data_IF_069338173972
#
_entry.id   IF_069338173972
#
_cell.length_a   1.000
_cell.length_b   1.000
_cell.length_c   1.000
_cell.angle_alpha   90.00
_cell.angle_beta   90.00
_cell.angle_gamma   90.00
#
_symmetry.space_group_name_H-M   'P 1'
#
loop_
_entity.id
_entity.type
_entity.pdbx_description
1 polymer ?
#
# COMPACT_ATOMS: atom_id res chain seq x y z
N UNK A 1 33.95 10.11 13.81
CA UNK A 1 34.08 9.43 12.13
C UNK A 1 32.50 10.33 12.20
N UNK A 2 32.21 10.67 10.76
CA UNK A 2 30.84 10.85 10.52
C UNK A 2 30.29 9.85 10.41
N UNK A 3 29.09 9.77 11.07
CA UNK A 3 28.08 8.59 11.32
C UNK A 3 27.88 8.56 9.58
N UNK A 4 28.02 7.15 9.28
CA UNK A 4 27.44 6.70 7.96
C UNK A 4 25.73 6.91 8.08
N UNK A 5 25.49 7.48 6.78
CA UNK A 5 24.03 8.11 6.58
C UNK A 5 23.38 6.27 6.41
N UNK A 6 22.40 6.07 6.53
CA UNK A 6 21.79 5.17 6.54
C UNK A 6 21.23 5.25 5.13
N UNK A 7 21.40 3.73 4.38
CA UNK A 7 21.25 3.22 3.10
C UNK A 7 19.64 2.86 2.95
N UNK A 8 18.34 3.26 2.10
CA UNK A 8 17.29 2.42 2.01
C UNK A 8 17.33 1.97 0.80
N UNK A 9 17.30 0.85 0.28
CA UNK A 9 16.23 0.50 -0.69
C UNK A 9 15.07 0.54 -0.53
N UNK A 10 13.94 1.62 -1.64
CA UNK A 10 12.80 1.60 -1.42
C UNK A 10 12.32 0.72 -3.00
N UNK A 11 11.80 -0.34 -2.70
CA UNK A 11 11.05 -1.36 -3.99
C UNK A 11 9.98 -0.34 -4.36
N UNK A 12 9.30 -0.36 -5.36
CA UNK A 12 8.23 0.15 -6.09
C UNK A 12 8.02 2.04 -5.58
N UNK A 13 9.07 2.21 -5.48
CA UNK A 13 9.98 3.57 -5.34
C UNK A 13 8.76 4.94 -5.80
N UNK A 14 8.79 4.38 -7.13
CA UNK A 14 8.38 5.35 -8.13
C UNK A 14 6.45 5.59 -7.91
N UNK A 15 5.81 4.14 -7.42
CA UNK A 15 4.42 4.41 -6.78
C UNK A 15 4.01 5.00 -6.29
N UNK A 16 2.76 4.46 -5.72
CA UNK A 16 1.62 5.53 -4.77
C UNK A 16 2.23 5.61 -3.46
N UNK A 17 2.75 4.50 -2.51
CA UNK A 17 3.24 5.11 -1.28
C UNK A 17 4.38 4.92 -0.90
N UNK A 18 5.15 4.24 -2.34
CA UNK A 18 6.15 4.36 -2.23
C UNK A 18 7.34 5.48 -2.49
N UNK A 19 6.57 6.08 -2.93
CA UNK A 19 7.04 7.77 -3.38
C UNK A 19 7.21 8.80 -2.30
N UNK A 20 6.39 8.82 -1.02
CA UNK A 20 5.81 8.91 -0.20
C UNK A 20 6.73 8.68 1.38
N UNK A 21 7.08 7.41 1.19
CA UNK A 21 8.22 7.16 1.68
C UNK A 21 10.05 7.33 1.35
N UNK A 22 9.58 7.59 -0.37
CA UNK A 22 10.68 7.96 -0.26
C UNK A 22 11.01 9.64 -0.30
N UNK A 23 9.92 10.50 0.09
CA UNK A 23 9.99 11.95 0.52
C UNK A 23 10.19 11.99 2.02
N UNK A 24 9.89 11.18 2.65
CA UNK A 24 10.04 11.05 4.63
C UNK A 24 11.60 10.55 4.60
N UNK A 25 12.16 9.27 4.27
CA UNK A 25 13.55 9.20 4.01
C UNK A 25 14.45 10.32 3.44
N UNK A 26 14.25 11.02 2.36
CA UNK A 26 15.41 11.85 1.75
C UNK A 26 15.16 13.22 3.18
N UNK A 27 13.90 13.44 3.46
CA UNK A 27 14.01 14.54 4.35
C UNK A 27 13.91 14.41 5.81
N UNK A 28 14.50 12.96 6.12
CA UNK A 28 15.21 12.55 7.63
C UNK A 28 16.66 12.81 6.69
N UNK A 29 17.26 12.91 5.80
CA UNK A 29 18.41 13.01 5.55
C UNK A 29 19.27 12.07 5.01
N UNK A 30 18.69 10.75 4.90
CA UNK A 30 18.66 9.21 4.50
C UNK A 30 19.23 9.18 2.92
N UNK A 31 19.64 8.58 2.96
CA UNK A 31 20.27 8.02 1.28
C UNK A 31 18.99 6.91 0.66
N UNK A 32 18.64 7.04 -0.63
CA UNK A 32 17.47 6.44 -0.77
C UNK A 32 17.82 5.93 -1.82
N UNK A 33 17.92 4.68 -2.28
CA UNK A 33 17.48 3.80 -3.52
C UNK A 33 16.35 3.72 -4.25
N UNK A 34 15.58 4.17 -5.33
CA UNK A 34 14.26 3.97 -5.73
C UNK A 34 14.47 2.91 -6.63
N UNK A 35 13.95 1.72 -6.35
CA UNK A 35 13.54 0.69 -7.29
C UNK A 35 12.37 0.82 -8.06
N UNK A 36 12.26 0.56 -9.31
CA UNK A 36 10.71 0.79 -9.56
C UNK A 36 11.08 0.12 -11.50
N UNK A 37 10.17 -0.72 -11.51
CA UNK A 37 10.02 -0.93 -13.38
C UNK A 37 8.88 -0.09 -13.89
N UNK A 38 8.02 1.14 -13.47
CA UNK A 38 7.40 2.20 -14.02
C UNK A 38 6.09 1.09 -14.78
N UNK A 39 5.40 -0.40 -13.89
CA UNK A 39 4.23 -0.68 -14.55
C UNK A 39 2.88 0.33 -13.64
N UNK A 40 3.20 1.10 -12.86
CA UNK A 40 2.41 1.25 -11.89
C UNK A 40 2.67 2.93 -11.43
N UNK A 41 4.33 2.89 -11.28
CA UNK A 41 5.01 4.39 -10.66
C UNK A 41 5.28 4.76 -12.30
N UNK A 42 5.14 6.25 -11.04
CA UNK A 42 5.09 7.69 -12.04
C UNK A 42 7.02 8.42 -11.64
N UNK A 43 7.48 8.51 -12.78
CA UNK A 43 8.88 9.22 -12.76
C UNK A 43 8.28 10.78 -12.24
N UNK A 44 6.96 11.08 -12.50
CA UNK A 44 6.95 12.38 -11.71
C UNK A 44 6.88 12.88 -10.63
N UNK A 45 6.54 11.46 -9.64
CA UNK A 45 6.07 11.54 -8.36
C UNK A 45 7.30 11.30 -7.31
N UNK A 46 8.37 11.06 -8.27
CA UNK A 46 10.01 10.82 -7.58
C UNK A 46 10.90 12.36 -8.16
N UNK A 47 10.51 13.42 -9.28
CA UNK A 47 10.95 14.45 -9.58
C UNK A 47 11.86 15.35 -8.84
N UNK A 48 11.37 15.60 -7.80
CA UNK A 48 12.18 16.33 -6.92
C UNK A 48 13.57 16.01 -6.35
N UNK A 49 13.49 14.53 -6.51
CA UNK A 49 14.86 14.26 -5.91
C UNK A 49 15.43 13.68 -6.79
N UNK A 50 15.65 13.85 -8.50
CA UNK A 50 16.02 13.50 -9.21
C UNK A 50 17.37 14.70 -9.02
N UNK A 51 18.26 13.49 -9.39
CA UNK A 51 19.91 14.45 -9.61
C UNK A 51 19.93 14.90 -8.22
N UNK A 52 19.54 14.49 -6.94
CA UNK A 52 19.92 14.66 -5.35
C UNK A 52 21.28 13.60 -5.21
N UNK A 53 22.33 14.38 -4.70
CA UNK A 53 23.37 13.28 -4.39
C UNK A 53 23.25 12.09 -3.37
N UNK A 54 22.21 12.01 -2.82
CA UNK A 54 21.70 11.17 -1.73
C UNK A 54 20.52 10.31 -2.56
N UNK A 55 19.78 10.74 -3.53
CA UNK A 55 18.74 9.75 -4.42
C UNK A 55 19.17 9.36 -5.73
N UNK A 56 19.03 7.82 -5.61
CA UNK A 56 19.65 6.79 -6.80
C UNK A 56 18.45 6.01 -7.47
N UNK A 57 18.09 6.25 -8.54
CA UNK A 57 16.99 5.83 -9.56
C UNK A 57 17.81 4.81 -9.96
N UNK A 58 16.84 3.40 -9.77
CA UNK A 58 17.40 2.13 -10.49
C UNK A 58 16.21 1.61 -10.79
N UNK A 59 16.05 1.84 -12.60
CA UNK A 59 14.54 0.85 -13.41
C UNK A 59 15.11 -0.09 -13.32
N UNK A 60 14.31 -0.90 -12.70
CA UNK A 60 14.71 -2.45 -12.65
C UNK A 60 13.43 -3.47 -12.11
N UNK A 61 12.86 -4.57 -12.38
CA UNK A 61 12.32 -5.12 -11.66
C UNK A 61 12.36 -6.35 -10.81
N UNK A 62 11.92 -6.35 -9.74
CA UNK A 62 11.71 -7.47 -8.70
C UNK A 62 11.84 -8.27 -8.61
N UNK A 63 11.38 -9.24 -9.53
CA UNK A 63 11.56 -10.87 -10.17
C UNK A 63 12.90 -11.07 -10.77
N UNK A 64 13.42 -10.39 -10.89
CA UNK A 64 15.20 -10.64 -11.07
C UNK A 64 16.50 -10.01 -10.33
N UNK A 65 16.74 -10.90 -10.08
CA UNK A 65 17.59 -10.72 -8.69
C UNK A 65 18.79 -9.41 -9.18
N UNK A 66 19.34 -8.51 -7.89
CA UNK A 66 19.91 -7.41 -7.60
C UNK A 66 20.38 -7.51 -6.43
N UNK A 67 22.19 -6.89 -6.92
CA UNK A 67 23.45 -7.19 -5.83
C UNK A 67 23.06 -5.08 -5.59
N UNK A 68 23.16 -4.68 -4.29
CA UNK A 68 22.96 -3.79 -4.00
C UNK A 68 23.78 -3.72 -2.62
N UNK A 69 24.47 -3.03 -1.93
CA UNK A 69 24.81 -2.77 -0.41
C UNK A 69 23.85 -1.89 -0.26
N UNK A 70 22.91 -1.60 0.92
CA UNK A 70 21.91 -1.35 1.46
C UNK A 70 21.88 -1.86 2.78
N UNK A 71 21.21 -0.90 4.15
CA UNK A 71 21.21 -1.63 5.42
C UNK A 71 19.44 -1.19 5.63
N UNK A 72 18.72 -0.90 5.06
CA UNK A 72 17.25 -1.18 5.17
C UNK A 72 16.67 -1.45 3.80
N UNK A 73 15.47 -2.18 3.58
CA UNK A 73 14.73 -2.57 2.14
C UNK A 73 13.07 -2.37 2.68
N UNK A 74 12.85 -1.54 1.90
CA UNK A 74 11.16 -1.65 1.67
C UNK A 74 10.41 -1.64 0.98
N UNK A 75 10.31 -3.50 0.76
CA UNK A 75 9.86 -3.86 -0.37
C UNK A 75 8.09 -3.78 -0.46
N UNK A 76 7.96 -2.62 -0.95
CA UNK A 76 6.90 -2.61 -1.67
C UNK A 76 6.00 -2.41 -3.09
N UNK A 77 7.31 -3.34 -3.90
CA UNK A 77 6.92 -3.27 -5.06
C UNK A 77 5.77 -4.63 -5.49
N UNK A 78 4.68 -4.51 -6.19
CA UNK A 78 3.59 -5.18 -5.90
C UNK A 78 2.46 -4.24 -6.65
N UNK A 79 1.85 -4.43 -7.90
CA UNK A 79 0.48 -3.70 -8.14
C UNK A 79 -0.61 -4.63 -6.92
N UNK A 80 -1.36 -3.62 -6.54
CA UNK A 80 -2.39 -3.39 -5.48
C UNK A 80 -3.20 -3.22 -5.71
N UNK A 81 -3.81 -2.84 -6.84
CA UNK A 81 -5.22 -2.66 -7.28
C UNK A 81 -5.71 -3.56 -8.14
N UNK A 82 -6.80 -3.89 -8.39
CA UNK A 82 -7.64 -4.99 -9.12
C UNK A 82 -7.46 -4.51 -10.39
N UNK A 83 -7.46 -3.36 -10.87
CA UNK A 83 -7.14 -3.70 -12.50
C UNK A 83 -6.03 -3.74 -12.51
N UNK A 84 -4.75 -2.99 -12.00
CA UNK A 84 -3.73 -3.23 -12.14
C UNK A 84 -3.11 -5.09 -12.11
N UNK A 85 -3.52 -5.64 -10.58
CA UNK A 85 -3.05 -6.90 -10.60
C UNK A 85 -3.81 -8.06 -11.33
N UNK A 86 -4.66 -7.79 -11.84
CA UNK A 86 -5.80 -8.79 -13.04
C UNK A 86 -5.23 -8.59 -14.18
N UNK A 87 -4.89 -7.36 -15.00
CA UNK A 87 -4.06 -7.16 -15.90
C UNK A 87 -2.81 -8.24 -16.61
N UNK A 88 -2.29 -8.68 -15.55
CA UNK A 88 -1.77 -10.18 -15.67
C UNK A 88 -0.94 -10.76 -14.18
N UNK A 89 -2.44 -11.76 -14.27
CA UNK A 89 -2.10 -12.58 -12.98
C UNK A 89 -0.91 -13.21 -12.38
N UNK A 90 -0.32 -13.59 -13.46
CA UNK A 90 0.69 -14.42 -13.43
C UNK A 90 2.51 -13.44 -13.45
N UNK A 91 2.01 -12.49 -13.50
CA UNK A 91 3.30 -11.38 -13.10
C UNK A 91 3.11 -10.92 -12.03
N UNK A 92 1.62 -10.46 -11.32
CA UNK A 92 1.49 -10.46 -10.49
C UNK A 92 2.00 -10.86 -9.40
N UNK A 93 1.89 -12.44 -9.47
CA UNK A 93 1.90 -13.77 -8.38
C UNK A 93 3.42 -14.04 -8.22
N UNK A 94 4.00 -13.69 -9.60
CA UNK A 94 5.32 -13.75 -9.35
C UNK A 94 6.13 -12.61 -8.65
N UNK A 95 5.54 -11.39 -8.71
CA UNK A 95 6.08 -10.35 -8.47
C UNK A 95 6.08 -10.50 -6.90
N UNK A 96 5.24 -11.00 -6.42
CA UNK A 96 4.77 -11.56 -4.84
C UNK A 96 5.38 -12.12 -4.41
N UNK A 97 5.91 -13.41 -5.07
CA UNK A 97 7.06 -14.79 -4.84
C UNK A 97 8.39 -14.06 -4.61
N UNK A 98 8.82 -14.28 -6.23
CA UNK A 98 9.82 -13.86 -6.40
C UNK A 98 10.69 -12.52 -5.84
N UNK A 99 9.88 -11.48 -6.22
CA UNK A 99 9.89 -10.16 -5.65
C UNK A 99 10.47 -10.68 -4.08
N UNK A 100 10.05 -10.91 -3.40
CA UNK A 100 10.02 -10.90 -2.34
C UNK A 100 11.34 -12.11 -1.44
N UNK A 101 11.03 -12.98 -2.26
CA UNK A 101 12.37 -13.93 -2.13
C UNK A 101 13.83 -13.48 -2.88
N UNK A 102 13.73 -12.67 -3.48
CA UNK A 102 14.96 -11.53 -3.99
C UNK A 102 15.32 -10.96 -2.91
N UNK A 103 14.24 -10.05 -2.53
CA UNK A 103 14.57 -9.11 -1.69
C UNK A 103 14.96 -9.73 -0.11
N UNK A 104 14.49 -10.79 -0.06
CA UNK A 104 14.81 -11.43 0.93
C UNK A 104 16.59 -12.16 0.97
N UNK A 105 16.78 -12.46 -0.26
CA UNK A 105 17.66 -12.91 -0.72
C UNK A 105 19.23 -12.10 -0.05
N UNK A 106 18.93 -10.50 -0.53
CA UNK A 106 19.30 -9.45 -0.85
C UNK A 106 19.66 -9.39 0.96
N UNK A 107 18.35 -8.65 0.89
CA UNK A 107 18.50 -8.57 2.79
C UNK A 107 19.66 -9.91 3.84
N UNK A 108 19.42 -10.64 3.46
CA UNK A 108 20.49 -11.62 3.92
C UNK A 108 22.14 -11.73 3.57
N UNK A 109 22.03 -11.24 2.73
CA UNK A 109 23.61 -11.23 2.05
C UNK A 109 24.24 -9.97 2.48
N UNK A 110 23.58 -9.07 2.87
CA UNK A 110 23.91 -7.97 3.38
C UNK A 110 23.74 -7.23 4.87
N UNK A 111 23.15 -8.28 5.42
CA UNK A 111 22.51 -8.22 6.53
C UNK A 111 21.53 -6.94 6.77
N UNK A 112 21.20 -6.49 5.57
CA UNK A 112 19.81 -5.41 5.93
C UNK A 112 18.39 -5.80 6.82
N UNK A 113 18.22 -5.22 7.31
CA UNK A 113 16.56 -4.91 7.67
C UNK A 113 15.31 -4.70 7.06
N UNK A 114 14.76 -5.74 6.62
CA UNK A 114 13.83 -6.20 5.22
C UNK A 114 12.18 -5.63 6.44
N UNK A 115 11.16 -4.83 5.66
CA UNK A 115 9.75 -4.62 6.04
C UNK A 115 9.27 -4.94 4.28
N UNK A 116 8.33 -5.82 4.60
CA UNK A 116 7.30 -6.59 3.75
C UNK A 116 6.16 -5.87 3.59
N UNK A 117 5.83 -5.30 2.51
CA UNK A 117 4.40 -4.54 2.45
C UNK A 117 3.33 -5.60 2.19
N UNK A 118 2.73 -6.46 3.28
CA UNK A 118 1.65 -7.00 3.03
C UNK A 118 0.49 -6.46 2.90
N UNK A 119 -0.72 -6.81 3.24
CA UNK A 119 -2.08 -6.39 2.76
C UNK A 119 -3.16 -7.13 3.70
N UNK A 120 -4.18 -6.22 3.80
CA UNK A 120 -5.22 -6.69 4.64
C UNK A 120 -6.45 -7.90 3.89
N UNK A 121 -5.95 -8.15 2.65
CA UNK A 121 -6.70 -8.89 1.07
C UNK A 121 -6.04 -10.47 1.68
N UNK A 122 -5.05 -10.71 2.95
CA UNK A 122 -4.40 -12.11 3.43
C UNK A 122 -5.61 -12.47 4.14
N UNK A 123 -6.77 -11.55 4.65
CA UNK A 123 -7.70 -12.01 5.24
C UNK A 123 -8.89 -12.56 4.47
N UNK A 124 -8.67 -12.51 3.19
CA UNK A 124 -9.99 -12.73 1.78
C UNK A 124 -11.11 -12.22 2.09
N UNK A 125 -12.61 -13.12 2.28
CA UNK A 125 -13.30 -12.53 2.58
C UNK A 125 -13.80 -13.21 4.17
N UNK A 126 -13.27 -11.72 4.95
CA UNK A 126 -13.54 -12.69 6.57
C UNK A 126 -14.76 -12.52 7.25
N UNK A 127 -14.35 -13.63 7.83
CA UNK A 127 -15.96 -14.21 8.74
C UNK A 127 -15.83 -14.16 10.18
N UNK A 128 -14.23 -12.69 10.45
CA UNK A 128 -14.51 -12.43 11.69
C UNK A 128 -14.18 -10.32 11.63
N UNK A 129 -15.13 -9.73 12.16
CA UNK A 129 -14.90 -8.45 11.72
C UNK A 129 -14.98 -7.69 13.42
N UNK A 130 -14.03 -6.74 13.12
CA UNK A 130 -13.33 -6.32 12.73
C UNK A 130 -12.13 -7.64 13.01
N UNK A 131 -11.15 -7.64 11.54
CA UNK A 131 -9.60 -8.10 11.39
C UNK A 131 -8.85 -7.96 12.34
N UNK A 132 -8.54 -8.70 13.63
CA UNK A 132 -7.04 -8.76 13.87
C UNK A 132 -6.49 -9.80 13.54
N UNK A 133 -4.89 -9.40 13.76
CA UNK A 133 -3.37 -9.90 13.09
C UNK A 133 -3.86 -11.74 13.38
N UNK A 134 -3.98 -12.25 14.19
CA UNK A 134 -4.15 -13.61 15.09
C UNK A 134 -5.37 -14.24 13.67
N UNK A 135 -6.14 -13.48 13.26
CA UNK A 135 -7.15 -14.43 12.10
C UNK A 135 -6.99 -15.11 11.40
N UNK A 136 -6.21 -16.31 10.31
CA UNK A 136 -6.00 -16.41 9.32
C UNK A 136 -6.17 -16.42 8.14
N UNK A 137 -7.50 -15.66 7.99
CA UNK A 137 -8.12 -15.62 6.81
C UNK A 137 -9.00 -16.72 6.15
N UNK A 138 -9.90 -16.15 5.21
CA UNK A 138 -10.47 -17.11 4.12
C UNK A 138 -10.44 -16.83 2.93
N UNK A 139 -9.39 -16.97 2.10
CA UNK A 139 -8.95 -17.13 1.08
C UNK A 139 -9.45 -17.49 -0.10
N UNK A 140 -10.16 -17.40 -1.55
CA UNK A 140 -10.57 -18.02 -2.53
C UNK A 140 -8.95 -18.92 -3.48
N UNK A 141 -8.63 -19.37 -3.63
CA UNK A 141 -7.06 -20.05 -3.94
C UNK A 141 -6.98 -19.95 -5.51
N UNK A 142 -8.86 -20.10 -6.24
CA UNK A 142 -8.63 -20.16 -7.55
C UNK A 142 -9.25 -18.69 -8.19
N UNK A 143 -9.71 -18.11 -7.59
CA UNK A 143 -10.33 -16.83 -7.52
C UNK A 143 -9.85 -15.92 -8.22
N UNK A 144 -9.72 -14.79 -9.63
CA UNK A 144 -9.51 -13.35 -9.84
C UNK A 144 -8.81 -12.77 -9.29
N UNK A 145 -8.76 -12.78 -7.89
CA UNK A 145 -8.12 -11.91 -7.22
C UNK A 145 -7.04 -12.54 -6.16
N UNK A 146 -6.98 -14.10 -6.31
CA UNK A 146 -6.11 -15.04 -5.84
C UNK A 146 -4.48 -14.34 -6.37
N UNK A 147 -4.25 -14.67 -7.63
CA UNK A 147 -3.05 -13.83 -7.73
C UNK A 147 -2.07 -13.03 -6.88
N UNK A 148 -2.71 -12.40 -6.25
CA UNK A 148 -2.81 -11.08 -5.52
C UNK A 148 -2.29 -11.49 -3.66
N UNK A 149 -3.88 -11.83 -3.50
CA UNK A 149 -4.42 -12.43 -2.05
C UNK A 149 -3.31 -13.73 -1.79
N UNK A 150 -3.52 -14.52 -2.77
CA UNK A 150 -2.29 -15.65 -2.36
C UNK A 150 -0.74 -15.30 -2.55
N UNK A 151 -0.79 -14.75 -3.21
CA UNK A 151 0.99 -14.19 -3.73
C UNK A 151 1.36 -13.33 -2.54
N UNK A 152 0.44 -12.41 -1.63
CA UNK A 152 0.74 -11.87 -0.58
C UNK A 152 0.74 -12.84 1.07
N UNK A 153 -0.16 -13.93 0.92
CA UNK A 153 0.29 -14.99 2.02
C UNK A 153 1.27 -15.54 1.84
N UNK A 154 2.12 -15.94 0.26
CA UNK A 154 3.11 -16.79 0.36
C UNK A 154 4.24 -15.98 0.61
N UNK A 155 4.24 -14.53 0.64
CA UNK A 155 5.03 -13.50 0.58
C UNK A 155 5.21 -13.06 1.97
N UNK A 156 4.23 -13.40 3.21
CA UNK A 156 4.29 -13.61 4.16
C UNK A 156 5.22 -14.76 4.52
N UNK A 157 4.75 -16.13 4.41
CA UNK A 157 5.44 -16.89 4.63
C UNK A 157 6.71 -17.28 4.83
N UNK A 158 7.41 -16.79 3.35
CA UNK A 158 8.63 -16.42 3.15
C UNK A 158 9.68 -15.71 3.80
N UNK A 159 8.78 -14.30 4.39
CA UNK A 159 9.42 -13.51 5.83
C UNK A 159 9.72 -14.09 6.85
N UNK A 160 9.12 -15.49 7.25
CA UNK A 160 8.94 -15.61 8.69
C UNK A 160 9.86 -16.60 8.20
N UNK A 161 9.59 -17.49 7.20
CA UNK A 161 10.74 -18.86 7.07
C UNK A 161 12.22 -18.44 6.91
N UNK A 162 12.50 -16.91 6.87
CA UNK A 162 13.90 -16.33 6.82
C UNK A 162 14.43 -15.78 7.79
N UNK A 163 13.19 -15.64 8.72
CA UNK A 163 13.24 -14.80 9.96
C UNK A 163 13.98 -16.46 10.87
N UNK A 164 13.05 -17.51 10.56
CA UNK A 164 13.30 -18.82 11.87
C UNK A 164 14.76 -19.50 11.41
N UNK A 165 14.69 -19.28 9.84
CA UNK A 165 16.39 -19.96 9.45
C UNK A 165 17.38 -19.54 9.38
N UNK A 166 17.69 -17.83 9.17
CA UNK A 166 18.98 -17.05 8.80
C UNK A 166 18.43 -16.27 10.11
N UNK A 167 17.68 -16.13 10.71
CA UNK A 167 17.57 -14.69 11.89
C UNK A 167 18.00 -13.36 11.61
N UNK A 168 17.13 -13.63 10.67
CA UNK A 168 17.04 -12.39 9.28
C UNK A 168 15.66 -11.54 9.96
N UNK A 169 16.23 -10.08 10.10
CA UNK A 169 15.56 -8.84 10.61
C UNK A 169 14.50 -8.53 9.72
N UNK A 170 13.10 -8.96 9.90
CA UNK A 170 12.40 -8.65 9.15
C UNK A 170 11.51 -8.16 9.60
N UNK A 171 10.14 -6.88 9.18
CA UNK A 171 8.94 -6.51 9.70
C UNK A 171 7.84 -7.02 8.31
N UNK A 172 7.13 -7.10 8.85
CA UNK A 172 5.16 -7.66 7.96
C UNK A 172 4.77 -6.58 8.66
N UNK A 173 3.97 -5.76 7.22
CA UNK A 173 2.93 -4.68 7.43
C UNK A 173 1.87 -4.95 7.15
N UNK A 174 0.54 -5.71 7.52
CA UNK A 174 -0.88 -5.93 6.58
C UNK A 174 -1.24 -4.41 6.34
N UNK A 175 -1.31 -3.55 5.48
CA UNK A 175 -2.17 -2.57 5.17
C UNK A 175 -3.74 -2.58 4.59
N UNK A 176 -3.91 -2.27 4.96
CA UNK A 176 -5.71 -1.30 5.03
C UNK A 176 -5.88 -0.55 4.19
N UNK A 177 -7.12 -0.40 3.36
CA UNK A 177 -7.13 0.27 2.24
C UNK A 177 -6.73 2.10 2.87
N UNK A 178 -6.06 2.45 1.92
CA UNK A 178 -5.35 3.65 1.80
C UNK A 178 -5.34 4.68 0.62
N UNK A 179 -5.22 5.89 0.66
CA UNK A 179 -5.99 6.51 -0.02
C UNK A 179 -5.42 8.06 0.25
N UNK A 180 -4.84 8.56 -0.81
CA UNK A 180 -4.08 10.36 -0.52
C UNK A 180 -3.95 10.81 -2.11
N UNK A 181 -2.74 11.96 -2.23
CA UNK A 181 -2.68 12.36 -3.49
C UNK A 181 -1.16 11.29 -4.23
N UNK A 182 -1.20 10.99 -5.61
CA UNK A 182 -0.20 10.50 -6.29
C UNK A 182 -0.79 9.38 -6.62
N UNK A 183 -2.27 9.19 -6.13
CA UNK A 183 -2.91 7.77 -6.17
C UNK A 183 -2.97 7.73 -7.63
N UNK A 184 -3.29 6.70 -9.04
CA UNK A 184 -3.29 6.95 -9.82
C UNK A 184 -5.00 7.25 -10.87
N UNK A 185 -4.74 8.27 -11.28
CA UNK A 185 -6.66 8.33 -11.77
C UNK A 185 -7.29 7.45 -12.12
N UNK A 186 -7.20 6.06 -13.00
CA UNK A 186 -6.95 4.99 -13.17
C UNK A 186 -7.27 3.84 -12.52
N UNK A 187 -6.63 4.26 -10.89
CA UNK A 187 -6.45 3.07 -10.47
C UNK A 187 -7.22 1.85 -9.97
N UNK A 188 -8.68 2.76 -10.05
CA UNK A 188 -9.78 1.48 -9.97
C UNK A 188 -10.36 1.34 -8.67
N UNK A 189 -9.54 1.98 -8.06
CA UNK A 189 -10.05 1.99 -6.47
C UNK A 189 -11.48 3.10 -6.03
N UNK A 190 -12.30 2.96 -4.97
CA UNK A 190 -13.23 3.27 -4.55
C UNK A 190 -12.88 5.52 -4.68
N UNK A 191 -11.99 5.58 -3.72
CA UNK A 191 -11.48 7.10 -3.48
C UNK A 191 -11.54 7.61 -4.83
N UNK A 192 -10.39 7.03 -5.68
CA UNK A 192 -9.89 7.62 -6.60
C UNK A 192 -11.00 7.83 -7.66
N UNK A 193 -11.82 6.79 -8.21
CA UNK A 193 -13.05 6.52 -9.26
C UNK A 193 -13.43 7.85 -9.01
N UNK A 194 -14.35 7.89 -7.95
CA UNK A 194 -15.10 8.64 -6.88
C UNK A 194 -14.80 10.30 -7.43
N UNK A 195 -13.62 10.12 -6.90
CA UNK A 195 -13.20 11.70 -7.36
C UNK A 195 -12.71 11.94 -8.37
N UNK A 196 -12.20 11.34 -9.15
CA UNK A 196 -12.15 11.86 -11.04
C UNK A 196 -12.86 11.44 -11.61
N UNK A 197 -14.55 10.89 -10.94
CA UNK A 197 -15.74 10.77 -11.98
C UNK A 197 -16.30 12.19 -11.70
N UNK A 198 -16.36 12.68 -10.15
CA UNK A 198 -16.85 13.61 -10.29
C UNK A 198 -16.11 15.20 -10.37
N UNK A 199 -14.80 15.02 -10.39
CA UNK A 199 -14.12 16.14 -11.29
C UNK A 199 -14.14 16.27 -12.97
N UNK A 200 -14.72 14.57 -13.33
CA UNK A 200 -14.85 14.80 -15.00
C UNK A 200 -16.30 15.26 -15.15
N UNK A 201 -17.03 15.97 -14.14
CA UNK A 201 -18.55 15.96 -14.12
C UNK A 201 -19.23 14.50 -14.35
N UNK A 202 -19.16 13.06 -14.69
CA UNK A 202 -19.67 12.12 -14.70
C UNK A 202 -20.62 11.72 -13.23
N UNK A 203 -21.67 10.93 -13.40
CA UNK A 203 -22.32 10.32 -12.01
C UNK A 203 -20.83 9.04 -11.69
N UNK A 204 -21.35 8.91 -10.36
CA UNK A 204 -20.60 8.33 -9.35
C UNK A 204 -21.03 6.77 -9.68
N UNK A 205 -20.17 5.94 -9.90
CA UNK A 205 -20.37 4.78 -10.10
C UNK A 205 -20.45 3.66 -8.71
N UNK A 206 -21.85 3.32 -8.17
CA UNK A 206 -21.40 2.56 -6.89
C UNK A 206 -21.81 0.73 -7.30
N UNK A 207 -21.05 0.58 -6.82
CA UNK A 207 -21.49 -1.15 -7.16
C UNK A 207 -21.83 -1.88 -5.88
N UNK A 208 -23.46 -2.84 -5.96
CA UNK A 208 -24.53 -2.61 -5.45
C UNK A 208 -25.83 -1.67 -5.11
N UNK A 209 -25.90 -1.97 -3.70
CA UNK A 209 -26.22 -0.97 -2.82
C UNK A 209 -25.53 0.41 -2.61
N UNK A 210 -24.60 -0.03 -2.39
CA UNK A 210 -23.48 0.98 -1.58
C UNK A 210 -23.02 0.88 0.12
N UNK A 211 -23.98 -0.33 0.28
CA UNK A 211 -24.55 -0.51 1.92
C UNK A 211 -22.71 -1.38 2.57
N UNK A 212 -22.23 -1.59 1.48
CA UNK A 212 -20.56 -2.57 1.97
C UNK A 212 -20.06 -1.09 2.85
N UNK A 213 -19.02 -1.80 3.77
CA UNK A 213 -18.40 -0.97 4.65
C UNK A 213 -17.11 -1.03 3.74
N UNK A 214 -16.01 0.15 4.53
CA UNK A 214 -14.16 0.14 4.26
C UNK A 214 -14.11 1.42 5.26
N UNK A 215 -13.02 0.68 5.42
CA UNK A 215 -11.92 1.60 6.51
C UNK A 215 -11.04 2.14 5.36
N UNK A 216 -10.79 3.70 5.68
CA UNK A 216 -9.89 4.33 4.68
C UNK A 216 -8.89 5.34 5.32
N UNK A 217 -7.40 4.81 5.76
CA UNK A 217 -6.30 5.34 5.95
C UNK A 217 -5.71 6.20 5.10
N UNK A 218 -5.42 7.79 5.63
CA UNK A 218 -4.56 8.49 5.10
C UNK A 218 -3.18 8.40 4.61
N UNK A 219 -2.59 8.45 3.79
CA UNK A 219 -1.34 8.26 3.21
C UNK A 219 -0.26 8.33 3.94
N UNK A 220 -0.37 9.52 5.10
CA UNK A 220 0.37 10.11 5.59
C UNK A 220 0.69 9.22 6.92
N UNK A 221 -0.22 9.23 7.68
CA UNK A 221 -0.59 7.81 8.85
C UNK A 221 -0.33 6.56 8.00
N UNK A 222 -0.65 6.01 7.20
CA UNK A 222 0.14 4.91 6.96
C UNK A 222 1.49 4.66 7.02
N UNK A 223 2.48 6.10 6.20
CA UNK A 223 3.85 5.82 6.40
C UNK A 223 4.35 6.17 7.28
N UNK A 224 3.89 6.71 8.31
CA UNK A 224 4.24 6.89 9.63
C UNK A 224 4.36 5.30 10.35
N UNK A 225 2.88 4.88 9.81
CA UNK A 225 3.33 3.67 10.82
C UNK A 225 4.35 2.76 10.40
N UNK A 226 4.37 2.76 9.04
CA UNK A 226 5.55 1.99 8.12
C UNK A 226 6.77 2.35 9.09
N UNK A 227 7.25 3.50 8.76
CA UNK A 227 8.88 4.55 9.69
C UNK A 227 8.88 3.84 10.76
N UNK A 228 7.59 3.69 12.36
CA UNK A 228 7.87 3.34 13.32
C UNK A 228 8.10 1.64 13.19
N UNK A 229 7.07 1.08 12.29
CA UNK A 229 7.47 -0.53 12.62
C UNK A 229 9.12 -0.71 11.84
N UNK A 230 9.21 -0.35 10.80
CA UNK A 230 10.55 -0.12 10.45
C UNK A 230 12.02 -0.25 11.44
N UNK A 231 11.82 1.14 12.43
CA UNK A 231 12.54 1.58 13.67
C UNK A 231 12.30 -0.17 15.00
N UNK A 232 10.85 -0.07 15.15
CA UNK A 232 10.68 -1.05 16.02
C UNK A 232 11.04 -1.89 16.20
N UNK A 233 11.07 -2.79 17.21
CA UNK A 233 11.79 -4.38 17.33
C UNK A 233 10.46 -5.46 17.09
N UNK A 234 9.13 -5.34 17.04
CA UNK A 234 7.93 -5.90 16.57
C UNK A 234 8.03 -6.80 15.10
N UNK A 235 8.27 -7.64 14.63
CA UNK A 235 8.54 -8.78 13.53
C UNK A 235 7.30 -8.46 12.77
N UNK A 236 5.65 -8.27 13.01
CA UNK A 236 4.48 -8.33 12.66
C UNK A 236 3.81 -9.81 12.47
N UNK A 237 2.89 -9.95 12.18
CA UNK A 237 2.38 -8.95 11.32
C UNK A 237 1.80 -7.92 11.93
N UNK A 238 1.74 -6.76 11.92
CA UNK A 238 1.04 -5.42 12.27
C UNK A 238 -0.09 -4.78 11.21
N UNK A 239 -1.42 -5.02 11.43
CA UNK A 239 -2.32 -4.21 10.80
C UNK A 239 -1.93 -2.74 11.05
N UNK A 240 -1.82 -2.43 9.68
CA UNK A 240 -1.95 -0.53 9.69
C UNK A 240 -3.19 -0.40 9.32
N UNK A 241 -4.00 0.58 9.80
CA UNK A 241 -4.94 1.59 9.39
C UNK A 241 -6.19 2.16 9.81
N UNK A 242 -6.82 2.78 8.89
CA UNK A 242 -7.45 3.37 10.11
C UNK A 242 -9.56 2.84 10.51
N UNK A 243 -9.41 2.21 11.54
CA UNK A 243 -10.73 1.45 12.47
C UNK A 243 -11.78 3.06 12.06
N UNK A 244 -11.85 3.92 12.16
CA UNK A 244 -13.08 4.35 11.09
C UNK A 244 -14.15 3.86 10.16
N UNK A 245 -14.92 3.06 10.25
CA UNK A 245 -15.75 2.95 9.36
C UNK A 245 -16.99 3.55 8.64
N UNK A 246 -17.05 3.39 7.20
CA UNK A 246 -17.90 4.11 6.16
C UNK A 246 -18.29 3.29 5.41
N UNK A 247 -20.03 3.74 4.89
CA UNK A 247 -20.59 2.82 3.76
C UNK A 247 -20.07 3.81 2.56
N UNK A 248 -19.93 2.54 1.60
CA UNK A 248 -19.40 3.17 0.21
C UNK A 248 -20.71 4.26 -0.13
N UNK A 249 -21.95 4.33 -0.01
CA UNK A 249 -22.37 5.54 -0.06
C UNK A 249 -22.11 6.97 0.37
N UNK A 250 -21.93 6.98 1.94
CA UNK A 250 -21.50 7.75 2.43
C UNK A 250 -20.13 8.65 1.99
N UNK A 251 -19.14 7.53 1.53
CA UNK A 251 -17.71 8.34 1.21
C UNK A 251 -18.37 8.91 -0.44
N UNK A 252 -19.29 8.72 -1.21
CA UNK A 252 -20.09 9.22 -2.31
C UNK A 252 -20.13 10.41 -2.12
N UNK A 253 -21.06 10.34 -0.72
CA UNK A 253 -21.75 11.32 -1.04
C UNK A 253 -20.72 12.47 -0.09
N UNK A 254 -19.96 12.33 0.61
CA UNK A 254 -18.75 13.59 1.11
C UNK A 254 -17.90 13.17 -0.58
N UNK A 255 -17.88 12.94 -1.77
CA UNK A 255 -17.17 12.94 -2.26
C UNK A 255 -17.87 14.10 -3.44
N UNK A 256 -19.41 14.11 -3.73
CA UNK A 256 -20.19 14.69 -4.51
C UNK A 256 -20.31 16.00 -3.78
N UNK A 257 -20.40 16.26 -2.18
CA UNK A 257 -20.68 17.41 -1.49
C UNK A 257 -19.43 18.47 -1.45
N UNK A 258 -17.43 17.90 -1.88
CA UNK A 258 -16.94 18.80 -1.81
C UNK A 258 -16.18 19.15 -3.12
N UNK A 259 -17.51 18.28 -4.47
CA UNK A 259 -16.78 18.58 -5.43
C UNK A 259 -17.85 19.05 -6.29
N UNK A 260 -18.91 18.35 -6.62
CA UNK A 260 -20.46 19.02 -7.13
C UNK A 260 -21.39 18.37 -6.56
N UNK A 261 -22.43 18.29 -5.69
CA UNK A 261 -23.75 17.69 -5.47
C UNK A 261 -24.67 17.58 -6.37
N UNK A 262 -24.60 18.32 -7.39
CA UNK A 262 -25.67 17.85 -8.41
C UNK A 262 -25.87 16.65 -9.53
N UNK A 263 -24.51 16.05 -9.35
CA UNK A 263 -24.30 14.53 -9.81
C UNK A 263 -24.74 13.68 -9.24
N UNK A 264 -25.40 12.75 -10.07
CA UNK A 264 -25.83 11.45 -9.45
C UNK A 264 -25.22 10.46 -9.17
N UNK A 265 -25.80 9.27 -8.21
CA UNK A 265 -25.43 8.04 -7.93
C UNK A 265 -25.85 6.98 -9.13
N UNK A 266 -25.33 5.85 -9.87
CA UNK A 266 -25.50 5.37 -10.72
C UNK A 266 -24.76 3.60 -9.96
N UNK A 267 -25.93 2.82 -10.06
CA UNK A 267 -25.91 1.62 -9.27
C UNK A 267 -25.31 0.69 -10.45
N UNK A 268 -24.11 -0.36 -10.35
CA UNK A 268 -23.82 -1.13 -11.42
C UNK A 268 -23.73 -2.55 -10.30
N UNK A 269 -23.69 -3.61 -11.07
CA UNK A 269 -23.81 -4.91 -9.98
C UNK A 269 -22.49 -5.52 -9.49
N UNK A 270 -22.23 -5.99 -8.18
CA UNK A 270 -20.92 -6.19 -7.44
C UNK A 270 -20.10 -7.18 -8.31
N UNK A 271 -18.53 -6.58 -8.15
CA UNK A 271 -17.93 -7.28 -8.74
C UNK A 271 -17.65 -8.49 -8.01
N UNK A 272 -17.12 -9.79 -8.76
CA UNK A 272 -17.09 -11.25 -8.06
C UNK A 272 -15.98 -10.90 -7.04
N UNK A 273 -15.99 -11.45 -5.66
CA UNK A 273 -15.09 -12.12 -4.98
C UNK A 273 -14.89 -10.28 -4.13
N UNK A 274 -15.53 -9.39 -4.08
CA UNK A 274 -15.27 -8.11 -3.58
C UNK A 274 -16.04 -8.99 -1.97
N UNK A 275 -15.03 -8.05 -1.15
CA UNK A 275 -15.19 -8.60 0.40
C UNK A 275 -16.38 -7.61 0.94
N UNK A 276 -17.67 -7.99 1.63
CA UNK A 276 -18.75 -6.74 2.20
C UNK A 276 -17.78 -6.29 3.18
N UNK A 277 -16.94 -6.40 4.06
CA UNK A 277 -16.62 -5.78 5.76
C UNK A 277 -14.87 -5.84 4.94
N UNK A 278 -14.29 -4.90 5.28
CA UNK A 278 -12.74 -4.49 5.60
C UNK A 278 -12.59 -3.10 6.69
N UNK A 279 -11.99 -3.95 8.08
CA UNK A 279 -12.09 -2.83 8.90
C UNK A 279 -10.69 -3.75 10.31
N UNK A 280 -9.76 -2.98 10.27
CA UNK A 280 -9.01 -3.12 11.25
C UNK A 280 -9.23 -3.49 12.68
N UNK A 281 -8.17 -4.70 13.44
CA UNK A 281 -7.94 -3.92 14.90
C UNK A 281 -6.60 -3.85 15.01
N UNK A 282 -6.54 -2.39 15.23
CA UNK A 282 -4.83 -1.95 15.43
C UNK A 282 -4.30 -1.62 17.01
N UNK A 283 -5.16 -2.66 17.80
CA UNK A 283 -4.61 -2.73 19.04
C UNK A 283 -2.89 -2.67 19.53
N UNK A 284 -2.67 -3.92 18.32
CA UNK A 284 -1.40 -4.15 18.22
C UNK A 284 0.03 -2.98 17.90
N UNK A 285 -1.27 -2.04 17.00
CA UNK A 285 -0.09 -1.37 16.51
C UNK A 285 -0.06 0.06 17.26
N UNK A 286 -1.37 0.46 18.67
CA UNK A 286 -1.17 1.06 19.35
C UNK A 286 0.00 0.89 20.19
N UNK A 287 -0.09 -0.44 21.13
CA UNK A 287 0.60 -0.96 21.90
C UNK A 287 2.25 -1.75 21.75
N UNK A 288 2.37 -2.20 20.43
CA UNK A 288 4.13 -2.20 19.80
C UNK A 288 4.55 -0.55 19.44
N UNK A 289 3.82 0.07 18.71
CA UNK A 289 4.29 1.45 17.67
C UNK A 289 3.78 2.69 18.77
N UNK A 290 3.20 2.62 19.37
CA UNK A 290 2.30 3.76 19.88
C UNK A 290 1.72 5.09 18.46
N UNK A 291 1.18 3.82 17.82
CA UNK A 291 0.70 4.54 16.62
C UNK A 291 -0.99 4.47 16.14
N UNK A 292 -1.64 5.15 15.95
CA UNK A 292 -3.08 5.81 15.77
C UNK A 292 -3.05 6.70 14.52
N UNK A 293 -4.18 6.25 13.75
CA UNK A 293 -4.54 6.80 12.52
C UNK A 293 -4.69 8.71 13.25
N UNK A 294 -4.14 9.89 12.37
CA UNK A 294 -4.62 11.30 13.18
C UNK A 294 -4.97 11.67 11.83
N UNK A 295 -5.24 10.98 10.79
CA UNK A 295 -5.71 12.69 9.98
C UNK A 295 -6.96 11.96 9.02
N UNK A 296 -8.41 12.72 9.51
CA UNK A 296 -9.84 12.23 9.13
C UNK A 296 -9.88 12.27 7.82
N UNK A 297 -11.26 11.64 7.75
CA UNK A 297 -11.49 11.07 6.41
C UNK A 297 -11.77 12.38 5.10
N UNK A 298 -12.88 13.53 5.79
CA UNK A 298 -12.94 14.83 5.35
C UNK A 298 -11.39 15.39 5.06
N UNK A 299 -10.67 15.71 5.86
CA UNK A 299 -9.19 16.16 5.55
C UNK A 299 -8.60 15.75 4.50
N UNK A 300 -8.08 13.85 4.90
CA UNK A 300 -7.75 13.59 3.81
C UNK A 300 -8.17 13.49 2.35
N UNK A 301 -9.57 13.38 1.98
CA UNK A 301 -10.57 13.98 1.10
C UNK A 301 -10.00 15.38 0.52
N UNK A 302 -10.13 16.38 1.15
CA UNK A 302 -9.77 17.31 0.55
C UNK A 302 -7.90 17.73 -0.01
N UNK A 303 -6.92 17.14 0.70
CA UNK A 303 -5.78 17.29 -0.10
C UNK A 303 -5.54 16.32 -1.45
N UNK A 304 -6.57 14.90 -1.28
CA UNK A 304 -6.39 13.95 -2.82
C UNK A 304 -7.29 14.89 -3.87
N UNK A 305 -8.52 15.24 -3.44
CA UNK A 305 -9.21 15.91 -4.70
C UNK A 305 -8.50 17.17 -4.86
N UNK A 306 -7.30 17.72 -4.40
CA UNK A 306 -6.89 19.24 -4.97
C UNK A 306 -5.91 18.12 -5.82
N UNK A 307 -5.10 17.57 -5.33
CA UNK A 307 -4.18 16.59 -6.39
C UNK A 307 -4.72 16.32 -7.36
N UNK A 308 -6.27 15.77 -7.19
CA UNK A 308 -6.58 15.56 -8.82
C UNK A 308 -7.31 16.49 -9.70
N UNK A 309 -7.62 17.33 -9.03
CA UNK A 309 -7.68 18.44 -9.86
C UNK A 309 -6.78 18.93 -10.66
N UNK A 310 -5.81 19.49 -9.91
CA UNK A 310 -4.12 19.69 -10.46
C UNK A 310 -3.61 19.13 -11.43
N UNK A 311 -4.54 17.41 -11.37
CA UNK A 311 -3.41 16.58 -12.22
C UNK A 311 -4.35 16.15 -13.24
N UNK A 312 -5.24 16.63 -13.39
CA UNK A 312 -6.53 16.78 -14.68
C UNK A 312 -6.84 17.75 -15.39
N UNK A 313 -6.46 18.88 -14.85
CA UNK A 313 -5.99 20.14 -15.79
C UNK A 313 -5.20 20.32 -16.46
#
# INVERSE_FOLDING_TARGET
MPQSLTRNLVTGGAGFLGSHLCDRLMEAGEEVICLDNYFTGRKANIIQWLGHPRFELIRHDVTEPIRLEVDRIWHLACPASPVHYQFNPVKTAKTSFLGTYNMLGLARRVGARLLMASTSEVYGDPEVHPQPETYRGCVNTIGIRSCYDEGKRIAETLCFDYQRMHDLEIRVMRIFNTYGPRMLPDDGRVVSNFIVQALRGQPLTLYGDGSQTRSFCYVDDLIEGMMLLMNGDHKGPINIGNPAEFTIRQLAELVLNKINPKLELICKPLPQDDPLQRKPVIDLAQQELDWHPSVPLDKGLETTIDYFRNLLV
#
